data_IF_339927351129
#
_entry.id   IF_339927351129
#
_cell.length_a   1.000
_cell.length_b   1.000
_cell.length_c   1.000
_cell.angle_alpha   90.00
_cell.angle_beta   90.00
_cell.angle_gamma   90.00
#
_symmetry.space_group_name_H-M   'P 1'
#
loop_
_entity.id
_entity.type
_entity.pdbx_description
1 polymer ?
#
# COMPACT_ATOMS: atom_id res chain seq x y z
N UNK A 1 7.30 10.72 -2.87
CA UNK A 1 6.72 9.56 -2.30
C UNK A 1 7.97 9.18 -1.70
N UNK A 2 8.06 8.84 -0.32
CA UNK A 2 9.55 8.61 0.47
C UNK A 2 9.59 6.55 -0.17
N UNK A 3 8.83 6.15 -0.84
CA UNK A 3 8.91 4.53 -1.65
C UNK A 3 9.00 4.96 -2.97
N UNK A 4 10.18 4.15 -3.45
CA UNK A 4 10.59 3.72 -5.04
C UNK A 4 10.04 2.74 -5.60
N UNK A 5 8.98 2.20 -6.24
CA UNK A 5 8.32 0.95 -7.17
C UNK A 5 9.46 0.58 -7.72
N UNK A 6 9.74 -1.00 -7.69
CA UNK A 6 10.83 -1.51 -8.66
C UNK A 6 10.39 -1.10 -9.97
N UNK A 7 10.88 -1.20 -10.92
CA UNK A 7 10.85 -1.22 -12.46
C UNK A 7 11.46 -2.40 -12.97
N UNK A 8 10.82 -2.81 -13.87
CA UNK A 8 11.25 -3.63 -14.94
C UNK A 8 12.52 -3.32 -15.97
N UNK A 9 13.01 -3.65 -16.76
CA UNK A 9 13.89 -3.48 -17.96
C UNK A 9 13.46 -2.42 -18.39
N UNK A 10 12.13 -2.85 -19.11
CA UNK A 10 11.45 -2.30 -19.82
C UNK A 10 10.35 -0.52 -19.44
N UNK A 11 11.01 -0.52 -18.00
CA UNK A 11 10.09 0.71 -17.48
C UNK A 11 8.73 0.21 -16.80
N UNK A 12 8.56 -0.81 -17.05
CA UNK A 12 7.15 -1.26 -16.39
C UNK A 12 7.51 -1.66 -14.45
N UNK A 13 6.29 -1.06 -13.76
CA UNK A 13 6.60 -1.50 -12.56
C UNK A 13 6.51 -2.91 -12.29
N UNK A 14 7.29 -3.20 -11.62
CA UNK A 14 7.77 -4.70 -11.16
C UNK A 14 6.59 -5.19 -10.25
N UNK A 15 5.60 -5.77 -10.37
CA UNK A 15 4.42 -6.13 -9.72
C UNK A 15 4.10 -7.54 -9.32
N UNK A 16 3.61 -8.50 -8.75
CA UNK A 16 2.97 -9.62 -8.16
C UNK A 16 1.56 -10.40 -7.79
N UNK A 17 1.73 -11.27 -7.56
CA UNK A 17 -0.23 -11.93 -7.03
C UNK A 17 -0.88 -12.15 -8.00
N UNK A 18 -2.27 -11.98 -7.82
CA UNK A 18 -3.35 -12.32 -8.55
C UNK A 18 -3.48 -10.94 -9.45
N UNK A 19 -3.34 -11.60 -10.90
CA UNK A 19 -3.65 -10.34 -11.90
C UNK A 19 -2.74 -8.84 -11.77
N UNK A 20 -1.24 -9.10 -11.35
CA UNK A 20 -0.35 -8.30 -11.37
C UNK A 20 -0.82 -6.99 -10.53
N UNK A 21 -1.36 -7.19 -9.37
CA UNK A 21 -1.94 -6.29 -8.61
C UNK A 21 -0.82 -5.80 -7.67
N UNK A 22 0.04 -6.31 -6.80
CA UNK A 22 0.77 -6.23 -5.94
C UNK A 22 1.80 -5.55 -6.64
N UNK A 23 1.93 -4.73 -6.22
CA UNK A 23 3.34 -3.48 -6.36
C UNK A 23 4.31 -4.35 -5.89
N UNK A 24 5.79 -4.06 -5.93
CA UNK A 24 7.07 -3.71 -5.19
C UNK A 24 8.05 -2.76 -4.75
N UNK A 25 8.96 -2.91 -4.42
CA UNK A 25 9.52 -1.67 -4.01
C UNK A 25 10.32 -1.77 -2.82
N UNK A 26 10.84 -0.48 -2.13
CA UNK A 26 11.74 -0.30 -0.91
C UNK A 26 11.54 1.40 -1.26
N UNK A 27 11.77 1.42 0.31
CA UNK A 27 12.02 2.63 1.23
C UNK A 27 13.00 3.24 0.05
N UNK A 28 12.66 4.73 -0.10
CA UNK A 28 13.66 6.09 -0.76
C UNK A 28 14.66 5.97 0.30
N UNK A 29 15.11 5.70 2.09
CA UNK A 29 15.57 5.98 2.23
C UNK A 29 15.61 4.89 3.82
N UNK A 30 16.20 5.08 4.49
CA UNK A 30 16.22 4.12 5.49
C UNK A 30 14.79 4.00 6.26
N UNK A 31 13.84 3.50 6.59
CA UNK A 31 12.64 3.48 7.59
C UNK A 31 12.72 2.16 8.45
N UNK A 32 11.99 2.03 9.63
CA UNK A 32 11.54 1.10 10.48
C UNK A 32 9.94 0.74 9.96
N UNK A 33 9.26 0.08 10.18
CA UNK A 33 8.13 -0.02 10.15
C UNK A 33 7.07 0.95 10.89
N UNK A 34 7.38 1.59 12.05
CA UNK A 34 6.72 2.71 13.02
C UNK A 34 6.83 3.86 12.00
N UNK A 35 8.15 4.04 11.59
CA UNK A 35 8.03 5.06 10.40
C UNK A 35 7.19 5.19 8.97
N UNK A 36 7.37 4.11 8.40
CA UNK A 36 6.63 3.77 7.63
C UNK A 36 5.06 4.22 8.05
N UNK A 37 4.56 3.45 8.85
CA UNK A 37 3.20 3.82 9.48
C UNK A 37 3.22 5.43 9.81
N UNK A 38 3.78 5.74 10.58
CA UNK A 38 3.59 7.49 10.79
C UNK A 38 3.40 8.20 9.10
N UNK A 39 4.31 8.24 8.04
CA UNK A 39 4.13 8.49 6.75
C UNK A 39 2.84 8.47 6.28
N UNK A 40 2.52 6.94 6.20
CA UNK A 40 1.29 6.66 6.23
C UNK A 40 -0.15 7.24 6.50
N UNK A 41 0.06 7.35 7.86
CA UNK A 41 -0.60 8.14 8.69
C UNK A 41 -1.06 9.13 8.10
N UNK A 42 -0.13 9.79 8.03
CA UNK A 42 0.29 11.63 7.78
C UNK A 42 -0.20 11.52 6.36
N UNK A 43 0.02 10.77 5.83
CA UNK A 43 -0.30 11.10 4.18
C UNK A 43 -1.82 11.10 3.19
N UNK A 44 -2.90 9.59 4.73
CA UNK A 44 -3.83 9.34 4.79
C UNK A 44 -4.75 9.86 5.34
N UNK A 45 -4.11 10.44 6.44
CA UNK A 45 -5.04 11.31 7.73
C UNK A 45 -5.73 10.18 8.31
N UNK A 46 -5.33 8.86 8.37
CA UNK A 46 -6.04 7.70 9.14
C UNK A 46 -4.88 6.97 9.97
N UNK A 47 -4.67 7.05 11.17
CA UNK A 47 -3.57 6.13 12.06
C UNK A 47 -4.38 4.38 11.10
N UNK A 48 -3.10 3.85 10.78
CA UNK A 48 -3.37 2.55 10.33
C UNK A 48 -2.96 1.56 11.46
N UNK A 49 -3.34 0.53 11.86
CA UNK A 49 -3.12 -0.72 12.38
C UNK A 49 -2.21 -1.56 11.20
N UNK A 50 -0.78 -1.83 12.84
CA UNK A 50 0.58 -2.23 12.20
C UNK A 50 0.34 -3.69 13.07
N UNK A 51 0.91 -4.60 12.27
CA UNK A 51 1.28 -6.34 12.93
C UNK A 51 2.97 -6.11 12.64
N UNK A 52 3.61 -6.27 13.66
CA UNK A 52 5.29 -6.36 13.58
C UNK A 52 5.85 -5.33 14.40
N UNK A 53 7.18 -5.66 14.72
CA UNK A 53 7.83 -4.37 15.27
C UNK A 53 8.19 -3.27 14.85
N UNK A 54 8.02 -2.25 15.67
CA UNK A 54 7.52 -0.90 14.79
C UNK A 54 8.76 -0.64 14.72
N UNK A 55 10.12 -1.08 15.15
CA UNK A 55 11.65 -0.53 15.18
C UNK A 55 12.55 -1.56 13.84
N UNK A 56 11.62 -2.54 13.91
CA UNK A 56 12.15 -3.02 12.46
C UNK A 56 12.60 -2.63 11.28
N UNK A 57 13.23 -2.59 10.31
CA UNK A 57 14.03 -2.25 9.31
C UNK A 57 12.75 -2.60 8.07
N UNK A 58 12.39 -2.29 7.28
CA UNK A 58 11.56 -2.08 6.34
C UNK A 58 13.05 -2.02 5.25
N UNK A 59 13.02 -3.48 4.31
CA UNK A 59 13.78 -3.33 3.03
C UNK A 59 13.27 -3.51 1.91
N UNK A 60 12.13 -3.92 1.72
CA UNK A 60 11.61 -4.94 0.60
C UNK A 60 9.89 -4.33 0.99
N UNK A 61 9.27 -3.72 0.43
CA UNK A 61 7.93 -3.16 0.48
C UNK A 61 6.84 -3.61 -0.53
N UNK A 62 6.24 -4.16 -0.53
CA UNK A 62 4.88 -4.68 -1.24
C UNK A 62 4.02 -3.82 -0.36
N UNK A 63 2.87 -3.69 -1.56
CA UNK A 63 1.50 -3.28 -1.44
C UNK A 63 0.29 -3.13 -2.41
N UNK A 64 -1.00 -3.53 -2.07
CA UNK A 64 -2.25 -3.23 -2.79
C UNK A 64 -3.26 -2.25 -1.97
N UNK A 65 -3.99 -1.42 -2.74
CA UNK A 65 -4.83 -1.00 -2.06
C UNK A 65 -6.57 -1.83 -1.90
N UNK A 66 -7.09 -1.46 -1.14
CA UNK A 66 -8.32 -1.91 -0.40
C UNK A 66 -8.35 -3.43 -0.34
N UNK A 67 -9.09 -4.29 -0.31
CA UNK A 67 -9.19 -5.60 0.61
C UNK A 67 -8.27 -6.57 -0.01
N UNK A 68 -6.92 -6.10 -0.04
CA UNK A 68 -6.21 -6.91 -0.73
C UNK A 68 -5.08 -7.73 0.73
N UNK A 69 -5.23 -7.72 1.43
CA UNK A 69 -5.10 -8.79 2.79
C UNK A 69 -4.83 -9.99 2.59
N UNK A 70 -5.35 -10.87 1.79
CA UNK A 70 -5.12 -12.31 0.97
C UNK A 70 -4.07 -12.52 0.18
N UNK A 71 -3.27 -11.13 -0.37
CA UNK A 71 -2.45 -11.36 -1.47
C UNK A 71 -1.30 -11.16 -0.59
N UNK A 72 -0.69 -11.45 0.83
CA UNK A 72 0.20 -11.05 1.70
C UNK A 72 1.31 -12.49 1.45
N UNK A 73 0.53 -13.39 1.15
CA UNK A 73 1.39 -14.45 0.73
C UNK A 73 2.23 -14.56 -0.39
N UNK A 74 1.47 -13.81 -1.71
CA UNK A 74 2.06 -13.49 -2.93
C UNK A 74 3.13 -12.62 -2.70
N UNK A 75 2.94 -11.40 -1.76
CA UNK A 75 4.04 -10.20 -1.31
C UNK A 75 5.47 -11.19 -0.75
N UNK A 76 4.96 -11.74 0.02
CA UNK A 76 5.95 -12.30 1.05
C UNK A 76 7.27 -13.54 0.03
N UNK A 77 6.13 -14.39 -0.92
CA UNK A 77 6.79 -15.18 -1.64
C UNK A 77 7.51 -14.48 -2.70
N UNK A 78 7.51 -13.45 -2.96
CA UNK A 78 7.87 -12.02 -4.12
C UNK A 78 9.21 -11.56 -3.11
N UNK A 79 9.55 -11.70 -2.02
CA UNK A 79 10.45 -11.32 -1.45
C UNK A 79 10.77 -10.02 -0.01
N UNK A 80 8.72 -9.65 0.24
CA UNK A 80 8.73 -8.54 0.91
C UNK A 80 8.84 -8.83 2.44
N UNK A 81 9.25 -7.78 3.27
CA UNK A 81 9.70 -8.20 4.11
C UNK A 81 8.37 -7.34 5.34
N UNK A 82 7.74 -6.40 4.67
CA UNK A 82 6.79 -5.25 4.79
C UNK A 82 5.48 -5.49 3.66
N UNK A 83 4.23 -5.26 4.16
CA UNK A 83 3.03 -5.58 3.16
C UNK A 83 2.15 -4.87 3.68
N UNK A 84 1.69 -3.55 2.64
CA UNK A 84 0.87 -2.34 3.09
C UNK A 84 -0.68 -2.91 2.46
N UNK A 85 -1.76 -2.66 2.91
CA UNK A 85 -3.41 -3.08 2.27
C UNK A 85 -4.05 -1.64 2.80
N UNK A 86 -5.61 -2.09 2.62
CA UNK A 86 -6.22 -1.08 2.79
C UNK A 86 -7.08 -1.94 4.31
N UNK A 87 -7.34 -2.74 4.07
CA UNK A 87 -8.24 -3.94 4.83
C UNK A 87 -7.64 -4.86 5.88
N UNK A 88 -7.76 -5.70 6.68
CA UNK A 88 -7.13 -6.93 7.48
C UNK A 88 -8.26 -8.04 7.71
N UNK A 89 -7.45 -9.28 7.93
CA UNK A 89 -8.59 -10.07 8.21
C UNK A 89 -7.57 -10.84 9.63
N UNK A 90 -8.25 -11.97 10.33
CA UNK A 90 -7.32 -12.39 11.50
C UNK A 90 -6.24 -13.51 10.53
N UNK A 91 -6.49 -14.05 9.53
CA UNK A 91 -5.39 -14.70 9.29
C UNK A 91 -4.16 -13.84 8.90
N UNK A 92 -4.36 -12.81 8.40
CA UNK A 92 -3.00 -11.97 7.97
C UNK A 92 -2.63 -11.58 9.41
N UNK A 93 -3.23 -11.37 10.63
CA UNK A 93 -2.83 -11.11 11.93
C UNK A 93 -1.34 -12.33 11.87
N UNK A 94 -2.10 -13.68 11.81
CA UNK A 94 -1.02 -14.76 11.82
C UNK A 94 -0.24 -14.78 11.16
N UNK A 95 -0.20 -14.25 10.06
CA UNK A 95 0.59 -14.46 9.08
C UNK A 95 1.89 -14.04 8.87
N UNK A 96 1.27 -12.51 9.57
CA UNK A 96 2.83 -11.52 9.85
C UNK A 96 3.45 -12.05 11.05
N UNK A 97 2.97 -12.47 11.49
CA UNK A 97 3.59 -13.18 13.36
C UNK A 97 4.60 -13.83 13.29
N UNK A 98 3.88 -15.35 12.03
CA UNK A 98 4.48 -16.24 12.31
C UNK A 98 5.74 -16.36 10.83
N UNK A 99 5.72 -15.08 10.22
CA UNK A 99 6.69 -14.94 9.10
C UNK A 99 7.71 -13.85 9.17
N UNK A 100 7.19 -13.26 10.73
CA UNK A 100 7.79 -12.38 11.06
C UNK A 100 8.02 -11.23 10.59
N UNK A 101 7.16 -10.69 9.03
CA UNK A 101 6.95 -9.96 8.28
C UNK A 101 5.82 -8.84 8.83
N UNK A 102 6.37 -7.36 8.53
CA UNK A 102 5.27 -6.76 8.87
C UNK A 102 4.25 -6.39 8.08
N UNK A 103 2.97 -5.95 8.34
CA UNK A 103 1.97 -5.71 8.68
C UNK A 103 1.26 -4.40 8.76
N UNK A 104 0.35 -3.63 7.23
CA UNK A 104 -0.08 -2.34 7.86
C UNK A 104 -1.24 -1.96 7.42
N UNK A 105 -2.58 -2.25 7.50
CA UNK A 105 -3.60 -2.10 7.55
C UNK A 105 -4.13 -0.27 7.34
N UNK A 106 -4.55 0.37 6.46
CA UNK A 106 -3.74 1.59 6.19
C UNK A 106 -5.52 2.18 5.80
N UNK A 107 -6.50 1.11 5.53
CA UNK A 107 -7.89 1.46 5.65
C UNK A 107 -8.22 1.48 3.85
N UNK A 108 -9.45 1.09 3.69
CA UNK A 108 -9.77 0.49 2.20
C UNK A 108 -10.29 2.07 1.36
N UNK A 109 -10.72 2.53 1.76
CA UNK A 109 -11.26 3.93 1.28
C UNK A 109 -10.63 4.69 1.70
N UNK A 110 -9.22 4.55 2.74
CA UNK A 110 -8.29 5.78 2.79
C UNK A 110 -7.31 5.55 1.40
N UNK A 111 -6.90 4.19 0.79
CA UNK A 111 -5.94 4.15 0.29
C UNK A 111 -6.88 4.30 -1.26
N UNK A 112 -7.82 3.77 -1.62
CA UNK A 112 -8.49 4.19 -3.07
C UNK A 112 -8.88 5.62 -3.51
N UNK A 113 -8.83 6.57 -2.37
CA UNK A 113 -9.23 7.52 -3.33
C UNK A 113 -8.49 8.44 -4.32
N UNK A 114 -7.12 8.07 -4.23
CA UNK A 114 -6.24 8.38 -4.97
C UNK A 114 -6.31 8.00 -6.76
N UNK A 115 -7.29 6.47 -7.23
CA UNK A 115 -7.47 6.42 -8.21
C UNK A 115 -8.20 7.23 -8.91
N UNK A 116 -9.90 7.50 -8.45
CA UNK A 116 -10.54 8.10 -8.92
C UNK A 116 -10.18 10.02 -9.29
N UNK A 117 -9.68 10.42 -7.76
CA UNK A 117 -9.05 11.71 -8.02
C UNK A 117 -8.10 11.97 -9.10
N UNK A 118 -7.39 11.09 -9.65
CA UNK A 118 -5.93 10.99 -10.86
C UNK A 118 -7.25 11.16 -11.84
N UNK A 119 -8.02 10.05 -12.56
CA UNK A 119 -9.11 9.85 -13.24
C UNK A 119 -9.83 11.31 -13.47
N UNK A 120 -10.31 12.08 -12.76
CA UNK A 120 -11.38 13.28 -12.71
C UNK A 120 -10.15 14.00 -13.36
N UNK A 121 -8.77 14.12 -13.11
CA UNK A 121 -8.14 15.28 -13.47
C UNK A 121 -7.20 14.83 -15.14
N UNK A 122 -7.19 13.74 -14.94
CA UNK A 122 -7.12 12.91 -16.30
C UNK A 122 -8.10 13.27 -17.54
N UNK A 123 -9.57 13.43 -17.42
CA UNK A 123 -10.46 13.60 -17.65
C UNK A 123 -10.85 15.29 -18.31
N UNK A 124 -10.11 15.81 -16.97
CA UNK A 124 -10.57 17.57 -17.12
C UNK A 124 -9.31 17.91 -17.88
N UNK A 125 -8.20 17.38 -18.29
CA UNK A 125 -6.90 17.84 -18.78
C UNK A 125 -6.98 17.23 -20.14
N UNK A 126 -7.95 16.19 -20.59
CA UNK A 126 -7.84 15.15 -21.75
C UNK A 126 -9.17 15.98 -22.58
N UNK A 127 -10.89 16.06 -21.69
CA UNK A 127 -11.67 16.60 -22.76
C UNK A 127 -12.39 17.62 -22.42
N UNK A 128 -11.38 18.67 -21.57
CA UNK A 128 -12.43 19.55 -20.65
C UNK A 128 -13.61 19.89 -20.30
N UNK A 129 -13.85 18.19 -19.47
CA UNK A 129 -15.21 18.20 -18.81
C UNK A 129 -14.36 18.33 -17.18
N UNK A 130 -15.37 19.35 -16.74
CA UNK A 130 -14.72 19.66 -15.21
C UNK A 130 -15.78 18.41 -14.59
N UNK A 131 -14.51 18.16 -13.56
CA UNK A 131 -14.79 17.03 -12.85
C UNK A 131 -14.50 17.14 -11.32
N UNK A 132 -15.69 17.36 -10.09
CA UNK A 132 -15.38 17.52 -8.89
C UNK A 132 -15.16 16.27 -8.23
N UNK A 133 -14.16 15.99 -7.31
CA UNK A 133 -13.78 14.78 -6.38
C UNK A 133 -14.81 15.68 -4.98
N UNK A 134 -15.51 14.34 -4.78
CA UNK A 134 -16.22 14.35 -3.51
C UNK A 134 -15.87 13.19 -2.82
N UNK A 135 -15.12 13.63 -1.62
CA UNK A 135 -14.58 12.60 -0.76
C UNK A 135 -15.40 12.68 0.70
N UNK A 136 -16.69 11.47 0.17
CA UNK A 136 -17.40 11.38 1.66
C UNK A 136 -16.47 9.97 2.28
N UNK A 137 -16.61 10.60 3.50
CA UNK A 137 -15.47 9.34 4.52
C UNK A 137 -16.24 7.96 5.08
N UNK A 138 -15.10 6.95 4.66
CA UNK A 138 -16.16 6.30 5.53
C UNK A 138 -14.64 4.91 5.72
N UNK A 139 -15.20 4.67 7.63
CA UNK A 139 -14.16 4.32 8.93
C UNK A 139 -13.56 2.81 8.16
N UNK A 140 -14.15 2.61 7.07
CA UNK A 140 -13.33 0.89 6.94
C UNK A 140 -12.07 1.32 5.84
#
# INVERSE_FOLDING_TARGET
MDWVPDVRPDGAPRRCGPDDLVWLGAPARDMTVGTLAADIAHRLGREPLVIGEPGRPVRRLAWCTGAAQGMMDAALAAGADCYVSGEISEPTVHLARETGAAYISAGHHATERYGIRALGAAIEARFGVPCEFVDIDNPV
#
